data_IF_757985108478
#
_entry.id   IF_757985108478
#
_cell.length_a   1.000
_cell.length_b   1.000
_cell.length_c   1.000
_cell.angle_alpha   90.00
_cell.angle_beta   90.00
_cell.angle_gamma   90.00
#
_symmetry.space_group_name_H-M   'P 1'
#
loop_
_entity.id
_entity.type
_entity.pdbx_description
1 polymer ?
#
# COMPACT_ATOMS: atom_id res chain seq x y z
N UNK A 1 28.22 25.09 46.03
CA UNK A 1 27.80 25.07 47.50
C UNK A 1 26.22 25.71 47.55
N UNK A 2 25.18 24.19 47.63
CA UNK A 2 24.39 23.69 48.40
C UNK A 2 23.77 24.14 49.26
N UNK A 3 21.82 23.02 48.98
CA UNK A 3 21.22 23.14 50.11
C UNK A 3 19.85 22.24 49.03
N UNK A 4 20.35 21.18 49.36
CA UNK A 4 18.76 20.48 48.57
C UNK A 4 17.66 20.42 49.52
N UNK A 5 16.71 20.76 49.13
CA UNK A 5 15.26 20.52 50.31
C UNK A 5 14.59 19.27 49.66
N UNK A 6 14.49 18.20 50.41
CA UNK A 6 14.02 17.14 50.04
C UNK A 6 12.27 17.39 50.87
N UNK A 7 11.37 17.24 50.03
CA UNK A 7 9.82 17.24 50.32
C UNK A 7 9.70 16.13 49.45
N UNK A 8 9.54 14.53 50.53
CA UNK A 8 8.62 13.65 50.47
C UNK A 8 7.38 14.13 51.43
N UNK A 9 6.54 14.07 50.10
CA UNK A 9 5.27 13.91 50.84
C UNK A 9 4.20 12.23 50.37
N UNK A 10 3.74 11.83 51.14
CA UNK A 10 3.68 10.71 50.89
C UNK A 10 2.66 10.06 49.79
N UNK A 11 2.62 8.50 49.49
CA UNK A 11 1.72 8.18 48.95
C UNK A 11 0.45 7.39 48.92
N UNK A 12 -1.02 7.82 47.97
CA UNK A 12 -1.32 6.70 48.74
C UNK A 12 -1.78 6.21 46.88
N UNK A 13 -1.46 4.87 46.57
CA UNK A 13 -2.24 3.48 46.83
C UNK A 13 -3.46 4.32 45.97
N UNK A 14 -3.57 4.02 44.62
CA UNK A 14 -4.64 4.13 43.54
C UNK A 14 -4.04 3.63 42.31
N UNK A 15 -4.29 2.07 41.71
CA UNK A 15 -3.65 1.43 40.32
C UNK A 15 -4.61 2.06 39.51
N UNK A 16 -4.19 2.63 38.85
CA UNK A 16 -4.23 3.04 37.37
C UNK A 16 -2.86 3.50 36.51
N UNK A 17 -2.28 2.19 36.12
CA UNK A 17 -1.48 1.99 34.74
C UNK A 17 -2.29 2.37 34.07
N UNK A 18 -2.52 4.00 33.88
CA UNK A 18 -2.58 4.68 32.23
C UNK A 18 -0.99 4.64 31.95
N UNK A 19 -0.88 3.34 31.10
CA UNK A 19 0.34 3.34 30.62
C UNK A 19 -0.36 4.35 29.18
N UNK A 20 0.15 5.49 29.29
CA UNK A 20 0.99 6.44 28.52
C UNK A 20 1.82 5.39 27.67
N UNK A 21 1.35 5.03 26.88
CA UNK A 21 1.46 4.71 25.72
C UNK A 21 2.16 5.85 24.65
N UNK A 22 3.25 6.65 24.35
CA UNK A 22 3.46 7.29 23.37
C UNK A 22 3.36 6.92 22.39
N UNK A 23 1.86 7.56 22.30
CA UNK A 23 1.69 7.70 20.42
C UNK A 23 2.63 8.07 20.09
N UNK A 24 3.56 7.61 19.56
CA UNK A 24 4.61 7.93 18.99
C UNK A 24 3.91 8.30 17.31
N UNK A 25 3.83 9.54 17.33
CA UNK A 25 3.24 10.46 16.28
C UNK A 25 4.06 9.68 15.14
N UNK A 26 3.75 8.10 14.41
CA UNK A 26 4.25 8.01 13.19
C UNK A 26 4.26 8.83 11.81
N UNK A 27 5.22 9.42 11.97
CA UNK A 27 5.78 10.59 11.08
C UNK A 27 5.31 9.84 9.10
N UNK A 28 5.12 10.85 8.73
CA UNK A 28 5.11 10.36 7.05
C UNK A 28 5.70 9.08 6.23
N UNK A 29 5.29 8.98 5.95
CA UNK A 29 5.92 6.85 5.29
C UNK A 29 6.12 7.28 3.39
N UNK A 30 6.97 6.85 3.28
CA UNK A 30 7.02 6.92 1.91
C UNK A 30 7.21 5.51 1.20
N UNK A 31 7.30 5.46 -0.18
CA UNK A 31 7.43 4.58 -1.28
C UNK A 31 8.56 3.60 -1.03
N UNK A 32 9.95 4.31 -0.93
CA UNK A 32 10.89 3.75 -0.93
C UNK A 32 10.90 2.88 0.77
N UNK A 33 10.30 3.09 2.07
CA UNK A 33 10.24 2.17 3.15
C UNK A 33 9.32 1.49 2.76
N UNK A 34 8.48 1.10 1.77
CA UNK A 34 7.81 -0.37 2.12
C UNK A 34 8.72 -0.88 2.07
N UNK A 35 8.37 -2.10 2.85
CA UNK A 35 9.14 -3.88 2.80
C UNK A 35 7.89 -4.59 2.49
N UNK A 36 8.37 -5.56 1.79
CA UNK A 36 7.82 -6.79 1.32
C UNK A 36 6.80 -7.64 2.33
N UNK A 37 7.28 -7.82 3.86
CA UNK A 37 6.51 -8.08 4.75
C UNK A 37 5.32 -7.98 5.28
N UNK A 38 5.28 -6.39 5.09
CA UNK A 38 4.28 -5.55 5.44
C UNK A 38 3.31 -5.33 4.62
N UNK A 39 3.75 -5.47 3.53
CA UNK A 39 2.80 -5.84 2.24
C UNK A 39 2.02 -7.70 2.12
N UNK A 40 2.91 -8.47 2.90
CA UNK A 40 2.69 -9.86 2.99
C UNK A 40 1.39 -9.49 4.43
N UNK A 41 1.54 -9.12 5.62
CA UNK A 41 1.05 -8.96 6.22
C UNK A 41 -0.37 -8.09 5.87
N UNK A 42 -0.47 -7.66 5.23
CA UNK A 42 -2.09 -6.74 4.80
C UNK A 42 -2.98 -7.69 4.06
N UNK A 43 -2.02 -8.79 3.24
CA UNK A 43 -2.39 -9.57 2.18
C UNK A 43 -3.46 -11.28 3.15
N UNK A 44 -2.10 -11.48 4.06
CA UNK A 44 -2.63 -12.51 4.97
C UNK A 44 -4.00 -12.01 6.07
N UNK A 45 -3.67 -10.60 6.00
CA UNK A 45 -5.37 -10.41 6.94
C UNK A 45 -6.31 -10.12 5.85
N UNK A 46 -6.14 -9.67 4.93
CA UNK A 46 -7.45 -9.39 4.12
C UNK A 46 -7.73 -10.98 3.23
N UNK A 47 -6.83 -11.72 2.51
CA UNK A 47 -7.88 -12.70 1.69
C UNK A 47 -7.97 -13.99 2.82
N UNK A 48 -7.70 -14.35 4.22
CA UNK A 48 -8.72 -15.18 4.37
C UNK A 48 -10.20 -14.69 4.72
N UNK A 49 -10.55 -13.28 4.81
CA UNK A 49 -11.59 -12.66 5.23
C UNK A 49 -12.58 -12.62 4.15
N UNK A 50 -12.31 -12.27 2.90
CA UNK A 50 -12.66 -12.47 1.63
C UNK A 50 -12.82 -13.37 0.95
N UNK A 51 -12.09 -14.47 0.86
CA UNK A 51 -12.07 -15.82 0.78
C UNK A 51 -13.66 -16.39 2.18
N UNK A 52 -13.56 -16.13 2.91
CA UNK A 52 -14.59 -16.57 3.86
C UNK A 52 -15.96 -15.87 3.56
N UNK A 53 -15.99 -14.19 3.12
CA UNK A 53 -16.98 -13.78 3.05
C UNK A 53 -17.75 -14.23 1.71
N UNK A 54 -16.96 -14.93 0.47
CA UNK A 54 -17.12 -15.48 -0.75
C UNK A 54 -17.61 -17.02 -0.55
N UNK A 55 -17.24 -17.62 0.42
CA UNK A 55 -17.86 -18.77 0.81
C UNK A 55 -19.10 -18.73 1.65
N UNK A 56 -19.42 -17.40 2.04
CA UNK A 56 -21.01 -17.08 3.19
C UNK A 56 -21.59 -17.37 2.00
N UNK A 57 -21.61 -16.63 0.86
CA UNK A 57 -22.39 -16.82 -0.31
C UNK A 57 -22.69 -17.52 -1.90
N UNK A 58 -23.91 -18.23 -1.72
CA UNK A 58 -23.80 -18.97 -2.91
C UNK A 58 -23.00 -18.98 -4.18
N UNK A 59 -22.19 -19.74 -4.62
CA UNK A 59 -21.02 -19.63 -5.85
C UNK A 59 -21.50 -18.33 -6.65
N UNK A 60 -22.50 -18.54 -7.13
CA UNK A 60 -23.62 -18.23 -8.17
C UNK A 60 -23.94 -16.43 -8.20
N UNK A 61 -23.49 -16.34 -6.51
CA UNK A 61 -24.48 -15.14 -6.25
C UNK A 61 -24.16 -13.66 -6.68
N UNK A 62 -24.27 -12.54 -7.02
CA UNK A 62 -23.42 -11.80 -7.53
C UNK A 62 -22.18 -11.08 -6.20
N UNK A 63 -22.73 -11.19 -4.85
CA UNK A 63 -22.05 -11.28 -3.69
C UNK A 63 -20.77 -11.58 -3.62
N UNK A 64 -20.98 -13.60 -3.75
CA UNK A 64 -20.02 -14.53 -3.87
C UNK A 64 -18.86 -14.53 -5.09
N UNK A 65 -19.62 -13.94 -6.25
CA UNK A 65 -18.37 -13.76 -7.44
C UNK A 65 -17.43 -12.15 -7.19
N UNK A 66 -18.14 -11.16 -6.83
CA UNK A 66 -17.32 -9.97 -6.10
C UNK A 66 -16.77 -10.46 -5.16
N UNK A 67 -16.78 -11.07 -4.24
CA UNK A 67 -16.39 -11.00 -2.97
C UNK A 67 -15.02 -11.53 -3.60
N UNK A 68 -15.10 -13.16 -4.06
CA UNK A 68 -14.07 -14.13 -4.65
C UNK A 68 -13.23 -13.13 -5.74
N UNK A 69 -13.67 -12.35 -6.63
CA UNK A 69 -13.03 -11.38 -7.56
C UNK A 69 -12.16 -10.16 -6.84
N UNK A 70 -12.78 -9.91 -5.85
CA UNK A 70 -11.97 -9.64 -4.88
C UNK A 70 -10.87 -9.66 -4.21
N UNK A 71 -11.00 -10.93 -3.73
CA UNK A 71 -9.81 -11.69 -3.29
C UNK A 71 -8.62 -12.14 -4.38
N UNK A 72 -9.11 -12.05 -5.67
CA UNK A 72 -7.98 -12.48 -6.56
C UNK A 72 -7.37 -11.28 -7.02
N UNK A 73 -8.07 -10.04 -7.27
CA UNK A 73 -7.60 -8.58 -7.04
C UNK A 73 -6.55 -8.37 -5.96
N UNK A 74 -7.11 -9.02 -4.54
CA UNK A 74 -5.89 -8.42 -3.31
C UNK A 74 -4.45 -8.98 -3.63
N UNK A 75 -5.03 -10.50 -3.87
CA UNK A 75 -3.42 -11.36 -4.02
C UNK A 75 -2.47 -10.85 -5.32
N UNK A 76 -3.05 -10.45 -6.50
CA UNK A 76 -2.48 -9.59 -7.67
C UNK A 76 -1.61 -8.77 -7.01
N UNK A 77 -2.15 -7.82 -6.40
CA UNK A 77 -1.94 -6.47 -5.77
C UNK A 77 -0.68 -6.70 -4.87
N UNK A 78 -0.58 -7.55 -4.12
CA UNK A 78 -0.14 -8.22 -2.97
C UNK A 78 1.50 -8.42 -3.66
N UNK A 79 1.15 -8.97 -4.70
CA UNK A 79 2.40 -9.88 -5.71
C UNK A 79 2.60 -9.10 -6.46
N UNK A 80 1.76 -8.37 -7.27
CA UNK A 80 2.52 -7.00 -7.98
C UNK A 80 3.63 -6.09 -7.12
N UNK A 81 3.20 -5.36 -5.74
CA UNK A 81 4.19 -4.44 -4.71
C UNK A 81 4.88 -5.63 -4.31
N UNK A 82 4.92 -7.06 -3.97
CA UNK A 82 6.14 -7.50 -3.78
C UNK A 82 7.49 -7.29 -5.04
N UNK A 83 7.10 -7.69 -5.83
CA UNK A 83 8.02 -7.48 -7.36
C UNK A 83 8.40 -6.40 -7.69
N UNK A 84 7.36 -5.04 -7.40
CA UNK A 84 7.87 -3.71 -7.35
C UNK A 84 8.94 -3.21 -6.63
N UNK A 85 8.65 -4.01 -4.88
CA UNK A 85 9.94 -3.58 -3.87
C UNK A 85 11.12 -4.69 -4.28
N UNK A 86 11.41 -5.95 -4.68
CA UNK A 86 11.92 -6.52 -4.99
C UNK A 86 12.96 -6.11 -5.83
N UNK A 87 12.49 -5.90 -7.30
CA UNK A 87 12.97 -5.17 -8.50
C UNK A 87 13.36 -6.73 -9.22
N UNK A 88 13.03 -8.03 -9.01
CA UNK A 88 13.31 -8.93 -9.69
C UNK A 88 12.40 -9.89 -10.00
N UNK A 89 11.80 -10.49 -11.48
CA UNK A 89 10.92 -11.38 -11.68
C UNK A 89 10.97 -12.34 -10.69
N UNK A 90 9.13 -12.67 -10.44
CA UNK A 90 9.44 -14.00 -9.11
C UNK A 90 10.37 -15.15 -9.85
N UNK A 91 10.58 -15.90 -9.21
CA UNK A 91 11.54 -16.59 -9.64
C UNK A 91 11.22 -18.14 -10.16
N UNK A 92 10.13 -18.03 -11.18
CA UNK A 92 8.86 -19.28 -11.40
C UNK A 92 8.81 -19.00 -12.75
N UNK A 93 9.62 -17.81 -13.43
CA UNK A 93 8.99 -17.81 -15.11
C UNK A 93 10.70 -17.96 -15.72
N UNK A 94 10.57 -19.55 -16.01
CA UNK A 94 11.60 -19.59 -17.08
C UNK A 94 11.23 -18.71 -18.71
N UNK A 95 12.04 -17.49 -18.83
CA UNK A 95 12.05 -16.97 -20.33
C UNK A 95 12.46 -17.59 -21.23
N UNK A 96 12.14 -17.95 -21.95
CA UNK A 96 13.04 -18.97 -23.29
C UNK A 96 14.06 -17.99 -24.18
N UNK A 97 15.09 -18.86 -23.83
CA UNK A 97 16.37 -17.89 -24.55
C UNK A 97 16.21 -17.97 -25.82
N UNK A 98 16.74 -16.43 -26.26
CA UNK A 98 16.26 -16.13 -28.54
C UNK A 98 15.55 -14.88 -28.09
N UNK A 99 15.19 -14.01 -27.09
CA UNK A 99 14.51 -12.87 -27.39
C UNK A 99 15.68 -12.07 -27.52
N UNK A 100 16.34 -10.79 -28.19
CA UNK A 100 16.98 -9.95 -28.51
C UNK A 100 16.73 -9.10 -26.97
N UNK A 101 18.02 -8.67 -26.52
CA UNK A 101 17.92 -7.50 -25.15
C UNK A 101 17.65 -6.36 -26.06
N UNK A 102 16.65 -5.82 -25.33
CA UNK A 102 16.64 -4.15 -25.54
C UNK A 102 17.28 -3.59 -25.44
N UNK A 103 17.87 -2.49 -26.17
CA UNK A 103 19.13 -1.35 -25.75
C UNK A 103 18.62 -1.27 -24.27
N UNK A 104 20.02 -1.17 -23.82
CA UNK A 104 20.35 -0.16 -22.60
C UNK A 104 19.85 1.20 -22.41
N UNK A 105 19.54 0.78 -21.38
CA UNK A 105 18.28 2.73 -21.40
C UNK A 105 18.88 3.61 -20.77
N UNK A 106 18.94 5.16 -21.05
CA UNK A 106 19.60 6.07 -21.34
C UNK A 106 19.36 6.33 -19.68
N UNK A 107 20.58 6.98 -18.96
CA UNK A 107 20.17 7.47 -17.38
C UNK A 107 18.90 8.26 -16.97
N UNK A 108 18.35 9.06 -18.09
CA UNK A 108 17.50 9.55 -18.09
C UNK A 108 16.02 8.79 -17.78
N UNK A 109 15.99 7.50 -18.78
CA UNK A 109 15.15 6.55 -18.66
C UNK A 109 15.18 5.71 -17.81
N UNK A 110 16.26 5.31 -17.23
CA UNK A 110 16.53 4.67 -15.74
C UNK A 110 15.70 5.49 -14.73
N UNK A 111 16.28 6.53 -14.72
CA UNK A 111 15.45 7.31 -13.66
C UNK A 111 13.65 7.66 -13.62
N UNK A 112 13.22 7.84 -14.59
CA UNK A 112 11.71 8.22 -15.32
C UNK A 112 11.35 6.66 -15.05
N UNK A 113 12.25 5.76 -15.06
CA UNK A 113 11.53 4.59 -14.93
C UNK A 113 11.47 4.23 -12.97
N UNK A 114 12.84 4.57 -12.86
CA UNK A 114 12.83 4.49 -10.83
C UNK A 114 11.90 5.08 -10.44
N UNK A 115 11.36 6.63 -10.88
CA UNK A 115 10.67 7.73 -10.47
C UNK A 115 9.08 7.12 -10.23
N UNK A 116 9.04 6.05 -11.79
CA UNK A 116 7.64 5.93 -11.95
C UNK A 116 7.00 4.56 -11.28
N UNK A 117 8.36 3.70 -10.74
CA UNK A 117 8.69 2.47 -9.59
C UNK A 117 7.58 2.87 -8.30
N UNK A 118 8.44 3.91 -8.36
CA UNK A 118 7.72 4.86 -6.73
C UNK A 118 6.65 4.83 -6.63
N UNK A 119 5.61 5.77 -7.52
CA UNK A 119 4.53 5.99 -7.76
C UNK A 119 3.58 5.06 -7.78
N UNK A 120 4.18 3.88 -8.71
CA UNK A 120 3.10 2.27 -8.96
C UNK A 120 3.45 1.98 -7.28
N UNK A 121 4.10 2.36 -6.71
CA UNK A 121 3.96 1.22 -5.78
C UNK A 121 2.93 2.19 -4.53
N UNK A 122 3.23 3.47 -4.39
CA UNK A 122 2.45 4.40 -3.65
C UNK A 122 1.37 3.90 -4.16
N UNK A 123 0.54 3.91 -5.30
CA UNK A 123 -0.63 4.07 -5.35
C UNK A 123 -1.27 2.57 -5.60
N UNK A 124 -0.66 1.23 -5.34
CA UNK A 124 -1.11 0.04 -5.57
C UNK A 124 -0.58 -0.32 -3.77
N UNK A 125 -0.16 0.26 -2.82
CA UNK A 125 -0.54 0.31 -1.48
C UNK A 125 -1.74 1.04 -0.94
N UNK A 126 -1.72 2.41 -1.72
CA UNK A 126 -2.71 3.06 -1.02
C UNK A 126 -4.08 2.87 -1.51
N UNK A 127 -3.97 1.65 -2.40
CA UNK A 127 -4.92 1.00 -2.33
C UNK A 127 -5.50 -0.41 -1.73
N UNK A 128 -4.54 -1.18 -1.26
CA UNK A 128 -4.46 -1.91 -0.26
C UNK A 128 -4.91 -1.14 1.02
N UNK A 129 -4.25 -0.26 1.74
CA UNK A 129 -4.81 0.99 2.58
C UNK A 129 -6.38 1.17 2.40
N UNK A 130 -6.69 1.47 1.34
CA UNK A 130 -8.22 1.59 1.24
C UNK A 130 -9.24 0.50 1.54
N UNK A 131 -8.73 -0.40 0.81
CA UNK A 131 -9.04 -1.79 1.02
C UNK A 131 -9.55 -2.84 2.22
N UNK A 132 -8.12 -2.55 3.34
CA UNK A 132 -8.26 -2.75 4.22
C UNK A 132 -8.93 -2.20 5.74
N UNK A 133 -9.11 -0.72 5.32
CA UNK A 133 -9.98 -0.07 6.05
C UNK A 133 -11.84 0.05 5.94
N UNK A 134 -12.33 -1.27 4.91
CA UNK A 134 -13.30 -1.73 5.56
C UNK A 134 -13.12 -2.35 6.64
N UNK A 135 -12.25 -3.06 7.17
CA UNK A 135 -12.00 -3.56 8.18
C UNK A 135 -11.43 -3.13 9.49
N UNK A 136 -11.81 -2.05 9.53
CA UNK A 136 -10.96 -1.17 10.61
C UNK A 136 -11.80 -2.04 11.91
N UNK A 137 -12.69 -2.12 12.35
CA UNK A 137 -13.27 -2.80 13.34
C UNK A 137 -12.66 -4.62 13.77
N UNK A 138 -12.36 -5.13 12.60
CA UNK A 138 -12.10 -6.54 13.09
C UNK A 138 -10.96 -6.97 13.70
N UNK A 139 -10.65 -7.56 13.91
CA UNK A 139 -9.57 -8.47 14.91
C UNK A 139 -8.28 -8.07 14.30
N UNK A 140 -7.00 -7.31 14.84
CA UNK A 140 -5.61 -7.84 14.66
C UNK A 140 -5.78 -6.74 13.28
N UNK A 141 -6.29 -5.65 13.02
CA UNK A 141 -6.06 -4.61 12.07
C UNK A 141 -5.20 -3.44 13.16
N UNK A 142 -4.30 -3.13 11.83
CA UNK A 142 -2.88 -2.32 12.68
C UNK A 142 -2.74 -0.89 11.71
N UNK A 143 -3.79 -0.39 12.50
CA UNK A 143 -4.43 1.01 11.92
C UNK A 143 -2.83 1.83 11.82
N UNK A 144 -1.68 2.15 12.68
CA UNK A 144 -0.62 2.53 12.70
C UNK A 144 0.41 2.15 11.63
N UNK A 145 0.81 0.85 11.26
CA UNK A 145 0.79 -0.18 10.01
C UNK A 145 0.82 0.29 8.59
N UNK A 146 -0.79 -0.18 8.98
CA UNK A 146 -1.24 0.38 7.40
C UNK A 146 -1.98 1.83 6.84
N UNK A 147 -1.12 2.36 6.69
CA UNK A 147 -1.22 3.91 6.47
C UNK A 147 -0.85 4.53 5.15
N UNK A 148 -2.11 4.92 4.32
CA UNK A 148 -1.48 5.85 2.76
C UNK A 148 0.05 6.13 3.63
N UNK A 149 0.85 5.75 2.19
CA UNK A 149 2.07 6.78 1.77
C UNK A 149 1.60 7.73 1.10
N UNK A 150 2.82 8.26 1.48
CA UNK A 150 2.65 10.39 1.03
C UNK A 150 3.57 10.60 -0.29
N UNK A 151 3.86 11.55 -0.52
CA UNK A 151 4.81 12.04 -1.96
C UNK A 151 6.25 12.39 -1.00
N UNK A 152 7.34 12.11 -1.11
CA UNK A 152 8.60 12.87 -0.28
C UNK A 152 8.34 14.67 -0.62
N UNK A 153 7.89 15.07 -1.23
CA UNK A 153 8.00 16.47 -1.53
C UNK A 153 7.17 17.08 -2.62
N UNK A 154 6.49 18.56 -2.50
CA UNK A 154 5.88 18.89 -3.11
C UNK A 154 5.64 19.31 -4.65
N UNK A 155 6.62 19.08 -4.66
CA UNK A 155 7.17 19.00 -6.52
C UNK A 155 6.85 18.21 -6.92
N UNK A 156 6.97 17.12 -6.94
CA UNK A 156 7.01 15.72 -7.18
C UNK A 156 5.15 15.40 -7.12
N UNK A 157 5.13 15.58 -5.66
CA UNK A 157 3.61 15.87 -5.91
C UNK A 157 2.40 16.87 -7.16
N UNK A 158 2.90 17.61 -7.37
CA UNK A 158 2.63 18.44 -8.51
C UNK A 158 2.82 17.83 -9.65
N UNK A 159 4.00 17.26 -10.15
CA UNK A 159 4.63 16.90 -11.26
C UNK A 159 3.62 15.60 -11.11
N UNK A 160 3.15 14.78 -10.39
CA UNK A 160 2.44 13.39 -10.56
C UNK A 160 1.08 14.20 -11.04
N UNK A 161 0.48 15.01 -10.09
CA UNK A 161 -1.15 15.53 -10.64
C UNK A 161 -0.99 16.06 -12.30
N UNK A 162 0.16 16.36 -12.40
CA UNK A 162 -0.05 16.92 -14.01
C UNK A 162 -0.08 15.89 -14.82
N UNK A 163 0.77 15.22 -14.54
CA UNK A 163 0.67 13.40 -15.13
C UNK A 163 -0.58 12.46 -15.65
N UNK A 164 -1.06 12.53 -14.17
CA UNK A 164 -2.62 12.39 -14.65
C UNK A 164 -3.96 12.67 -15.23
N UNK A 165 -3.65 14.47 -14.73
CA UNK A 165 -4.20 15.37 -15.80
C UNK A 165 -4.18 14.72 -16.98
N UNK A 166 -3.11 14.67 -18.16
CA UNK A 166 -2.30 14.30 -18.80
C UNK A 166 -3.23 13.44 -19.50
N UNK A 167 -3.53 11.97 -18.77
CA UNK A 167 -3.67 11.00 -18.72
C UNK A 167 -5.23 10.95 -19.10
N UNK A 168 -5.86 11.69 -18.14
CA UNK A 168 -7.39 11.61 -18.44
C UNK A 168 -8.02 12.30 -19.29
N UNK A 169 -7.43 13.23 -20.12
CA UNK A 169 -7.42 14.09 -21.54
C UNK A 169 -7.13 12.79 -22.45
N UNK A 170 -6.57 12.81 -22.66
CA UNK A 170 -5.79 11.40 -23.79
C UNK A 170 -6.83 10.13 -23.45
N UNK A 171 -7.24 9.91 -22.65
CA UNK A 171 -8.47 8.68 -22.34
C UNK A 171 -9.83 9.17 -22.68
N UNK A 172 -9.96 10.77 -23.06
CA UNK A 172 -11.55 11.12 -23.47
C UNK A 172 -11.66 11.27 -24.61
N UNK A 173 -10.30 11.56 -25.52
CA UNK A 173 -10.35 11.80 -27.43
C UNK A 173 -10.40 10.46 -27.68
N UNK A 174 -10.68 9.50 -27.48
CA UNK A 174 -10.36 7.84 -28.04
C UNK A 174 -12.12 7.51 -27.78
N UNK A 175 -12.89 8.68 -27.91
CA UNK A 175 -14.52 7.88 -28.60
C UNK A 175 -14.42 7.78 -29.93
N UNK A 176 -14.72 7.17 -30.71
CA UNK A 176 -14.65 7.08 -32.11
C UNK A 176 -16.44 7.56 -32.15
N UNK A 177 -16.74 8.74 -33.50
CA UNK A 177 -18.19 8.73 -33.04
C UNK A 177 -18.92 8.11 -34.14
N UNK A 178 -19.74 8.07 -33.25
CA UNK A 178 -21.13 6.38 -33.53
C UNK A 178 -21.01 6.94 -35.04
N UNK A 179 -21.23 5.74 -35.99
CA UNK A 179 -21.90 6.31 -36.96
C UNK A 179 -22.81 5.58 -36.82
N UNK A 180 -24.35 6.71 -37.39
CA UNK A 180 -25.42 6.80 -37.29
C UNK A 180 -25.95 5.78 -38.62
#
# INVERSE_FOLDING_TARGET
MGRRVLSIKAKPEGGGLTSDVDLVECGPQYADELTTDVVWEIGDFLLPRLERAASAHPSDSEEGITASALAEAVATLVLTLEWTITGGTPGRVRIPVGIPLPPMPTEEERRVRAEMRLDRLRDDWNTLCLLVGYWRSAPGYQDSRWRKLEFRDAEHERWYQQQLSYRRVESRVIRPPRQE
#
